data_IF_974783915378
#
_entry.id   IF_974783915378
#
_cell.length_a   1.000
_cell.length_b   1.000
_cell.length_c   1.000
_cell.angle_alpha   90.00
_cell.angle_beta   90.00
_cell.angle_gamma   90.00
#
_symmetry.space_group_name_H-M   'P 1'
#
loop_
_entity.id
_entity.type
_entity.pdbx_description
1 polymer ?
#
# COMPACT_ATOMS: atom_id res chain seq x y z
N UNK A 1 0.54 8.48 11.39
CA UNK A 1 0.12 7.85 9.82
C UNK A 1 1.04 8.30 8.89
N UNK A 2 1.84 9.93 8.95
CA UNK A 2 2.84 10.00 7.85
C UNK A 2 3.78 9.09 7.48
N UNK A 3 4.44 8.96 9.19
CA UNK A 3 5.82 8.03 8.97
C UNK A 3 5.60 6.43 8.39
N UNK A 4 4.47 5.93 8.34
CA UNK A 4 3.99 4.90 8.13
C UNK A 4 3.60 5.15 5.99
N UNK A 5 3.44 6.65 5.99
CA UNK A 5 2.91 6.60 4.59
C UNK A 5 4.64 6.59 3.83
N UNK A 6 5.45 7.28 4.51
CA UNK A 6 6.88 7.67 3.95
C UNK A 6 7.57 6.28 3.66
N UNK A 7 7.24 5.62 5.12
CA UNK A 7 8.21 4.32 4.69
C UNK A 7 7.57 3.29 3.29
N UNK A 8 6.40 3.58 3.34
CA UNK A 8 5.63 2.64 2.16
C UNK A 8 6.56 2.92 0.69
N UNK A 9 6.85 4.76 0.88
CA UNK A 9 7.02 5.45 -0.45
C UNK A 9 8.10 5.06 -0.75
N UNK A 10 8.64 5.02 0.42
CA UNK A 10 10.83 4.91 0.33
C UNK A 10 10.89 3.03 -0.36
N UNK A 11 10.38 2.20 0.25
CA UNK A 11 10.09 1.08 -0.07
C UNK A 11 9.99 0.82 -1.96
N UNK A 12 8.52 1.52 -1.81
CA UNK A 12 7.77 1.24 -3.96
C UNK A 12 9.59 1.94 -4.47
N UNK A 13 9.88 2.84 -4.24
CA UNK A 13 11.34 3.37 -4.85
C UNK A 13 12.40 2.79 -4.57
N UNK A 14 12.87 1.98 -3.68
CA UNK A 14 13.75 0.94 -3.43
C UNK A 14 13.51 -0.30 -4.42
N UNK A 15 11.97 -0.70 -4.31
CA UNK A 15 11.77 -1.84 -5.11
C UNK A 15 12.22 -1.97 -6.57
N UNK A 16 11.50 -0.29 -6.97
CA UNK A 16 11.39 0.17 -8.64
C UNK A 16 13.29 0.31 -9.23
N UNK A 17 14.09 0.81 -7.91
CA UNK A 17 16.07 0.47 -8.03
C UNK A 17 16.58 -0.32 -8.73
N UNK A 18 16.00 -1.45 -7.63
CA UNK A 18 16.41 -2.86 -8.13
C UNK A 18 15.91 -3.41 -8.93
N UNK A 19 14.99 -2.68 -9.35
CA UNK A 19 14.20 -3.73 -11.00
C UNK A 19 14.43 -2.87 -12.32
N UNK A 20 15.68 -1.90 -11.82
CA UNK A 20 16.11 -0.88 -12.58
C UNK A 20 15.01 -0.12 -13.52
N UNK A 21 14.05 0.03 -12.84
CA UNK A 21 12.45 0.90 -13.46
C UNK A 21 13.18 2.19 -13.28
N UNK A 22 13.55 2.68 -14.33
CA UNK A 22 13.53 4.40 -14.81
C UNK A 22 12.63 5.14 -15.30
N UNK A 23 11.67 6.18 -14.57
CA UNK A 23 12.00 6.70 -13.67
C UNK A 23 12.13 6.44 -12.32
N UNK A 24 12.79 6.34 -11.38
CA UNK A 24 12.52 5.59 -9.86
C UNK A 24 11.83 6.12 -9.02
N UNK A 25 10.85 7.44 -9.38
CA UNK A 25 10.01 8.15 -8.44
C UNK A 25 8.84 6.88 -8.13
N UNK A 26 8.11 6.81 -7.62
CA UNK A 26 6.72 5.83 -7.06
C UNK A 26 5.84 6.60 -7.66
N UNK A 27 5.07 6.53 -8.68
CA UNK A 27 3.77 6.61 -9.28
C UNK A 27 2.34 6.64 -8.17
N UNK A 28 1.39 7.50 -8.70
CA UNK A 28 0.37 7.85 -7.39
C UNK A 28 -0.31 6.57 -7.92
N UNK A 29 -0.57 5.38 -9.43
CA UNK A 29 -1.25 4.85 -9.03
C UNK A 29 -0.37 3.15 -8.24
N UNK A 30 0.68 3.00 -8.12
CA UNK A 30 1.57 2.34 -7.61
C UNK A 30 1.60 2.04 -6.13
N UNK A 31 1.51 3.70 -5.65
CA UNK A 31 1.32 3.76 -4.37
C UNK A 31 0.13 3.25 -3.52
N UNK A 32 -1.33 3.74 -4.47
CA UNK A 32 -2.41 3.29 -4.14
C UNK A 32 -2.73 1.66 -3.83
N UNK A 33 -2.05 1.34 -5.37
CA UNK A 33 -1.62 -0.57 -5.37
C UNK A 33 -1.23 -0.91 -4.08
N UNK A 34 -0.30 -0.46 -3.27
CA UNK A 34 0.30 -1.03 -2.51
C UNK A 34 -0.49 -0.94 -1.02
N UNK A 35 -0.95 0.51 -0.70
CA UNK A 35 -1.51 0.72 0.58
C UNK A 35 -2.99 -0.11 0.09
N UNK A 36 -3.39 -0.27 -0.89
CA UNK A 36 -4.79 -1.40 -0.67
C UNK A 36 -4.06 -2.84 -0.48
N UNK A 37 -3.13 -2.95 -1.30
CA UNK A 37 -2.89 -4.59 -0.80
C UNK A 37 -2.07 -4.87 0.94
N UNK A 38 -1.52 -3.94 1.39
CA UNK A 38 -1.36 -3.19 2.72
C UNK A 38 -2.50 -3.62 3.47
N UNK A 39 -3.51 -2.95 3.34
CA UNK A 39 -4.90 -2.94 3.68
C UNK A 39 -5.43 -4.20 3.78
N UNK A 40 -5.63 -4.74 2.61
CA UNK A 40 -6.11 -6.35 2.48
C UNK A 40 -5.49 -7.51 2.98
N UNK A 41 -3.88 -7.51 3.57
CA UNK A 41 -2.86 -8.07 4.43
C UNK A 41 -3.24 -7.92 5.94
N UNK A 42 -3.63 -6.46 6.20
CA UNK A 42 -4.05 -6.45 7.65
C UNK A 42 -5.62 -6.81 7.77
N UNK A 43 -6.15 -7.07 6.96
CA UNK A 43 -7.54 -7.70 7.04
C UNK A 43 -8.08 -9.22 6.95
N UNK A 44 -6.86 -9.61 5.81
CA UNK A 44 -7.04 -11.36 6.36
C UNK A 44 -5.80 -11.73 7.40
N UNK A 45 -5.05 -10.89 8.35
CA UNK A 45 -4.16 -11.11 9.63
C UNK A 45 -5.81 -10.84 10.40
N UNK A 46 -6.70 -10.19 10.23
CA UNK A 46 -7.83 -10.21 11.18
C UNK A 46 -7.29 -8.77 12.14
N UNK A 47 -6.30 -8.24 11.88
CA UNK A 47 -6.28 -6.97 12.01
C UNK A 47 -6.66 -5.90 12.03
N UNK A 48 -7.70 -5.75 11.25
CA UNK A 48 -8.93 -4.39 10.45
C UNK A 48 -9.80 -5.22 10.16
N UNK A 49 -11.15 -5.06 10.15
CA UNK A 49 -12.59 -5.27 9.93
C UNK A 49 -13.03 -4.19 8.68
N UNK A 50 -13.53 -4.74 7.47
CA UNK A 50 -14.42 -3.98 7.01
C UNK A 50 -15.82 -3.50 7.75
N UNK A 51 -16.07 -2.65 7.27
CA UNK A 51 -17.12 -1.82 8.10
C UNK A 51 -17.11 -0.88 9.16
N UNK A 52 -15.34 -0.64 10.01
CA UNK A 52 -15.13 0.08 10.89
C UNK A 52 -13.86 0.68 10.41
N UNK A 53 -13.82 0.19 8.97
CA UNK A 53 -12.06 1.68 8.76
C UNK A 53 -13.08 2.29 7.33
N UNK A 54 -12.55 3.87 7.55
CA UNK A 54 -12.51 4.92 6.43
C UNK A 54 -12.10 3.98 4.85
N UNK A 55 -11.34 3.45 5.22
CA UNK A 55 -10.81 2.71 3.80
C UNK A 55 -11.43 1.42 3.53
N UNK A 56 -12.55 1.09 3.56
CA UNK A 56 -13.43 -0.21 3.38
C UNK A 56 -13.51 -0.45 1.86
N UNK A 57 -13.44 0.64 1.11
CA UNK A 57 -13.79 0.56 -0.54
C UNK A 57 -12.15 0.42 -0.67
N UNK A 58 -11.16 0.04 -0.53
CA UNK A 58 -9.76 -0.79 -0.43
C UNK A 58 -9.73 -2.09 -0.04
N UNK A 59 -10.68 -2.36 0.57
CA UNK A 59 -10.64 -4.03 1.16
C UNK A 59 -11.21 -5.38 0.29
N UNK A 60 -10.86 -6.01 -0.29
CA UNK A 60 -11.47 -6.76 -1.40
C UNK A 60 -12.02 -8.00 -0.06
N UNK A 61 -13.69 -7.99 -0.49
CA UNK A 61 -14.47 -9.10 0.54
C UNK A 61 -14.69 -9.85 -0.65
N UNK A 62 -14.03 -11.30 -0.46
CA UNK A 62 -14.45 -12.19 -1.43
C UNK A 62 -14.53 -13.08 0.01
#
# INVERSE_FOLDING_TARGET
MDELVLQLVEELIRNRKDRGIAPAHATFVELVTEVRQSLNRLHIKGKIKVGNTINDKYIDIN
#
